data_IF_945034742582
#
_entry.id   IF_945034742582
#
_cell.length_a   1.000
_cell.length_b   1.000
_cell.length_c   1.000
_cell.angle_alpha   90.00
_cell.angle_beta   90.00
_cell.angle_gamma   90.00
#
_symmetry.space_group_name_H-M   'P 1'
#
loop_
_entity.id
_entity.type
_entity.pdbx_description
1 polymer ?
#
# COMPACT_ATOMS: atom_id res chain seq x y z
N UNK A 1 8.77 4.61 21.69
CA UNK A 1 8.95 3.96 20.99
C UNK A 1 8.21 4.80 19.37
N UNK A 2 9.07 4.88 18.09
CA UNK A 2 8.99 5.87 17.15
C UNK A 2 7.92 5.23 16.10
N UNK A 3 7.11 5.78 16.02
CA UNK A 3 5.53 5.44 14.65
C UNK A 3 5.59 6.40 13.50
N UNK A 4 6.24 6.26 12.74
CA UNK A 4 6.19 7.30 11.51
C UNK A 4 4.85 6.92 10.75
N UNK A 5 3.88 7.82 10.67
CA UNK A 5 2.83 7.97 9.47
C UNK A 5 2.47 9.11 9.04
N UNK A 6 1.91 8.89 7.42
CA UNK A 6 1.28 10.27 7.09
C UNK A 6 0.35 10.75 7.46
N UNK A 7 -0.93 9.57 7.97
CA UNK A 7 -2.08 10.18 8.14
C UNK A 7 -2.12 8.83 9.69
N UNK A 8 -2.85 9.87 10.44
CA UNK A 8 -3.45 9.26 11.59
C UNK A 8 -5.34 8.69 11.27
N UNK A 9 -5.46 7.56 11.03
CA UNK A 9 -6.74 6.96 10.83
C UNK A 9 -6.74 5.34 11.39
N UNK A 10 -7.88 4.60 10.93
CA UNK A 10 -8.08 3.44 11.31
C UNK A 10 -6.52 2.34 11.23
N UNK A 11 -5.73 2.30 10.64
CA UNK A 11 -4.58 1.76 10.73
C UNK A 11 -3.61 1.87 11.78
N UNK A 12 -3.25 3.22 12.19
CA UNK A 12 -2.73 3.43 13.43
C UNK A 12 -3.59 3.38 14.74
N UNK A 13 -4.78 3.24 15.03
CA UNK A 13 -5.55 2.38 15.74
C UNK A 13 -4.77 1.33 16.19
N UNK A 14 -5.14 0.36 15.78
CA UNK A 14 -4.72 -1.02 15.61
C UNK A 14 -3.05 -1.10 15.90
N UNK A 15 -2.43 -0.11 15.54
CA UNK A 15 -0.82 -0.23 16.20
C UNK A 15 -0.90 0.62 17.60
N UNK A 16 -1.46 1.33 17.71
CA UNK A 16 -2.42 1.96 19.01
C UNK A 16 -2.84 1.40 20.12
N UNK A 17 -3.71 0.25 19.87
CA UNK A 17 -4.06 -0.97 20.31
C UNK A 17 -2.69 -2.11 21.17
N UNK A 18 -2.36 -2.35 20.03
CA UNK A 18 -1.29 -3.52 20.23
C UNK A 18 0.28 -2.67 21.24
N UNK A 19 0.21 -1.62 21.22
CA UNK A 19 0.99 -0.64 21.80
C UNK A 19 0.87 -0.80 23.33
N UNK A 20 -0.37 -0.24 23.55
CA UNK A 20 -0.91 -0.34 24.94
C UNK A 20 -0.94 -1.99 25.52
N UNK A 21 -1.49 -2.56 24.46
CA UNK A 21 -1.65 -4.44 25.29
C UNK A 21 0.07 -4.78 25.54
N UNK A 22 0.91 -4.13 24.44
CA UNK A 22 2.52 -4.80 25.18
C UNK A 22 3.77 -3.47 26.14
N UNK A 23 2.19 -2.03 27.13
CA UNK A 23 2.49 -1.10 27.81
C UNK A 23 3.68 -0.49 27.03
N UNK A 24 3.67 -0.25 25.49
CA UNK A 24 5.01 0.86 24.91
C UNK A 24 4.12 2.08 24.70
N UNK A 25 5.02 3.38 25.12
CA UNK A 25 4.88 3.92 25.01
C UNK A 25 5.33 4.56 23.43
N UNK A 26 4.44 5.27 22.11
CA UNK A 26 4.38 5.60 21.41
C UNK A 26 4.60 7.28 21.11
N UNK A 27 5.43 7.76 20.39
CA UNK A 27 5.79 8.93 20.10
C UNK A 27 5.37 8.55 18.64
N UNK A 28 4.62 9.35 18.04
CA UNK A 28 4.10 9.69 16.19
C UNK A 28 5.02 10.71 15.92
N UNK A 29 5.41 10.18 14.35
CA UNK A 29 6.06 11.40 13.53
C UNK A 29 5.30 10.80 12.48
N UNK A 30 4.58 12.13 12.11
CA UNK A 30 3.76 12.87 11.11
C UNK A 30 4.07 14.13 10.34
N UNK A 31 3.55 14.37 9.41
CA UNK A 31 3.19 15.41 8.30
C UNK A 31 1.83 16.06 8.20
N UNK A 32 1.36 16.49 9.72
CA UNK A 32 0.39 17.01 9.86
C UNK A 32 0.93 18.10 10.27
N UNK A 33 -0.08 19.54 9.93
CA UNK A 33 -0.14 20.89 10.17
C UNK A 33 -0.19 20.88 11.70
N UNK A 34 0.95 21.23 12.69
CA UNK A 34 0.46 22.01 13.97
C UNK A 34 -0.52 22.53 14.56
N UNK A 35 -1.30 23.83 13.60
CA UNK A 35 -2.03 24.78 14.06
C UNK A 35 -3.33 24.71 14.13
N UNK A 36 -3.79 22.97 13.89
CA UNK A 36 -5.23 22.63 14.68
C UNK A 36 -4.75 21.84 16.08
N UNK A 37 -5.41 22.22 16.89
CA UNK A 37 -5.35 21.71 18.20
C UNK A 37 -5.06 19.92 18.27
N UNK A 38 -3.77 19.56 18.47
CA UNK A 38 -3.61 18.28 18.43
C UNK A 38 -4.33 17.66 19.48
N UNK A 39 -5.32 16.32 19.09
CA UNK A 39 -5.76 15.79 19.97
C UNK A 39 -4.79 15.02 20.98
N UNK A 40 -3.75 14.87 20.35
CA UNK A 40 -2.70 13.69 20.75
C UNK A 40 -1.57 14.50 22.09
N UNK A 41 -2.03 15.85 21.94
CA UNK A 41 -1.13 16.76 22.68
C UNK A 41 0.63 16.61 22.51
N UNK A 42 1.48 16.33 23.23
CA UNK A 42 2.63 16.69 23.04
C UNK A 42 3.33 15.51 22.74
N UNK A 43 2.49 13.79 22.09
CA UNK A 43 2.93 12.79 21.72
C UNK A 43 3.21 12.82 20.56
N UNK A 44 3.60 13.67 19.37
CA UNK A 44 3.61 13.80 17.92
C UNK A 44 4.89 14.58 17.80
N UNK A 45 5.67 14.40 16.96
CA UNK A 45 6.28 15.20 16.19
C UNK A 45 6.41 15.20 14.63
N UNK A 46 6.09 16.97 13.92
CA UNK A 46 5.73 16.82 12.99
C UNK A 46 7.26 16.97 12.27
N UNK A 47 6.91 16.42 10.91
CA UNK A 47 7.87 16.45 10.09
C UNK A 47 7.47 16.97 8.83
N UNK A 48 8.31 16.84 7.57
CA UNK A 48 8.06 17.07 6.34
C UNK A 48 8.90 15.50 5.52
N UNK A 49 8.03 15.01 5.01
CA UNK A 49 8.28 13.52 4.23
C UNK A 49 8.83 13.52 3.24
N UNK A 50 8.75 14.43 2.61
CA UNK A 50 8.79 15.13 1.03
C UNK A 50 11.08 15.27 1.26
N UNK A 51 11.13 15.60 2.86
CA UNK A 51 12.60 15.86 2.91
C UNK A 51 12.90 15.10 3.96
N UNK A 52 12.93 13.72 3.60
CA UNK A 52 13.34 12.45 4.42
C UNK A 52 14.42 13.01 5.75
N UNK A 53 15.28 12.86 5.11
CA UNK A 53 16.93 13.68 6.14
C UNK A 53 16.92 14.99 7.25
N UNK A 54 15.91 15.95 6.01
CA UNK A 54 15.43 16.95 7.00
C UNK A 54 14.46 16.35 8.51
N UNK A 55 13.42 15.57 7.89
CA UNK A 55 12.35 15.03 9.21
C UNK A 55 13.25 14.14 9.97
N UNK A 56 14.15 13.95 9.68
CA UNK A 56 15.05 12.42 10.76
C UNK A 56 15.51 13.29 11.47
N UNK A 57 16.51 14.58 10.81
CA UNK A 57 17.00 15.45 11.88
C UNK A 57 16.00 16.35 12.92
N UNK A 58 15.07 16.76 12.46
CA UNK A 58 14.20 17.25 13.36
C UNK A 58 13.46 16.07 14.65
N UNK A 59 13.01 15.01 14.11
CA UNK A 59 12.99 13.98 15.23
C UNK A 59 14.55 13.44 15.90
N UNK A 60 15.63 13.31 15.55
CA UNK A 60 16.56 13.03 16.61
C UNK A 60 16.66 14.70 17.77
N UNK A 61 16.35 15.77 17.27
CA UNK A 61 16.24 16.74 17.83
C UNK A 61 15.14 16.54 19.37
N UNK A 62 14.03 16.12 18.44
CA UNK A 62 13.03 16.23 19.10
C UNK A 62 12.62 14.88 20.52
N UNK A 63 13.90 13.95 20.26
CA UNK A 63 14.27 12.99 20.93
C UNK A 63 15.45 13.05 21.92
N UNK A 64 15.93 13.94 21.89
CA UNK A 64 17.40 14.10 22.28
C UNK A 64 16.93 13.87 23.88
N UNK A 65 18.03 12.82 24.54
CA UNK A 65 17.67 12.42 26.28
C UNK A 65 16.94 11.49 26.25
N UNK A 66 15.63 10.89 25.28
CA UNK A 66 15.01 10.12 25.41
C UNK A 66 15.46 8.57 24.96
N UNK A 67 15.04 7.79 25.64
CA UNK A 67 15.34 6.48 25.16
C UNK A 67 14.02 5.66 24.04
N UNK A 68 14.81 5.92 22.81
CA UNK A 68 13.96 5.35 22.12
C UNK A 68 14.39 3.70 21.58
N UNK A 69 13.67 2.96 22.03
CA UNK A 69 13.85 1.03 21.55
C UNK A 69 13.91 1.22 20.63
N UNK A 70 13.07 1.41 19.81
CA UNK A 70 12.76 1.37 18.40
C UNK A 70 11.96 2.26 17.33
N UNK A 71 11.73 1.70 16.21
CA UNK A 71 11.18 2.51 15.03
C UNK A 71 10.11 1.29 13.90
N UNK A 72 9.54 2.12 13.76
CA UNK A 72 8.18 1.32 12.99
C UNK A 72 7.69 2.91 11.79
N UNK A 73 7.38 2.02 10.90
CA UNK A 73 6.54 3.24 9.94
C UNK A 73 5.23 2.03 9.03
N UNK A 74 4.57 3.43 8.38
CA UNK A 74 3.41 3.07 7.90
C UNK A 74 3.26 3.72 7.15
N UNK A 75 3.91 3.13 5.63
CA UNK A 75 3.81 3.99 4.56
C UNK A 75 4.84 3.87 3.87
N UNK A 76 4.84 4.20 2.37
CA UNK A 76 5.92 4.10 1.62
C UNK A 76 6.74 5.87 2.00
N UNK A 77 6.17 6.75 2.41
CA UNK A 77 6.98 8.15 2.40
C UNK A 77 7.44 7.95 3.79
N UNK A 78 6.71 7.85 4.81
CA UNK A 78 7.07 7.73 6.25
C UNK A 78 8.38 6.92 5.91
N UNK A 79 8.39 5.57 5.51
CA UNK A 79 9.91 4.21 5.68
C UNK A 79 11.10 5.14 5.49
N UNK A 80 11.16 6.17 4.56
CA UNK A 80 12.20 6.96 4.19
C UNK A 80 13.08 7.45 5.47
N UNK A 81 11.83 8.49 6.12
CA UNK A 81 12.59 9.21 7.23
C UNK A 81 12.51 8.43 8.46
N UNK A 82 12.16 7.24 8.90
CA UNK A 82 12.12 7.07 9.70
C UNK A 82 13.80 5.89 9.46
N UNK A 83 14.22 5.75 8.49
CA UNK A 83 15.36 5.28 7.91
C UNK A 83 16.48 5.85 8.21
N UNK A 84 16.33 6.93 7.58
CA UNK A 84 17.40 8.30 8.11
C UNK A 84 17.26 8.32 9.56
N UNK A 85 16.25 8.53 10.11
CA UNK A 85 16.32 8.78 11.81
C UNK A 85 16.97 7.63 12.72
N UNK A 86 16.60 6.20 11.93
CA UNK A 86 17.09 5.21 12.85
C UNK A 86 18.88 4.83 12.35
N UNK A 87 19.19 5.26 11.29
CA UNK A 87 20.51 5.74 11.05
C UNK A 87 21.43 6.45 12.09
N UNK A 88 20.72 7.64 12.05
CA UNK A 88 21.19 8.78 13.37
C UNK A 88 21.23 8.21 14.49
N UNK A 89 19.91 8.03 15.32
CA UNK A 89 19.46 6.76 16.71
C UNK A 89 20.78 5.74 16.79
N UNK A 90 21.04 5.20 15.66
CA UNK A 90 21.64 4.17 16.15
C UNK A 90 20.56 2.84 16.22
N UNK A 91 19.58 3.06 15.52
CA UNK A 91 18.25 2.07 15.77
C UNK A 91 18.96 1.10 14.79
N UNK A 92 17.98 -0.34 14.90
CA UNK A 92 17.87 -1.59 13.82
C UNK A 92 17.24 -1.50 12.82
N UNK A 93 17.29 -1.23 11.55
CA UNK A 93 16.22 -0.67 10.52
C UNK A 93 16.91 -1.09 8.96
N UNK A 94 16.29 -0.72 8.35
CA UNK A 94 16.48 -0.99 6.45
C UNK A 94 17.41 0.74 6.61
N UNK A 95 18.36 0.19 5.47
CA UNK A 95 19.31 1.59 5.49
C UNK A 95 18.80 2.19 4.46
N UNK A 96 18.82 3.74 3.81
CA UNK A 96 18.00 4.91 3.71
C UNK A 96 18.01 4.55 2.45
N UNK A 97 18.87 4.65 1.86
CA UNK A 97 19.19 4.25 0.27
C UNK A 97 18.26 2.77 -0.43
N UNK A 98 18.32 1.77 0.60
CA UNK A 98 17.80 0.97 0.59
C UNK A 98 16.35 1.30 0.65
N UNK A 99 15.53 2.09 0.97
CA UNK A 99 14.48 2.17 1.01
C UNK A 99 14.02 3.31 0.30
N UNK A 100 14.65 4.26 -0.28
CA UNK A 100 14.45 4.52 -1.23
C UNK A 100 14.29 4.61 -2.49
N UNK A 101 14.91 3.71 -2.99
CA UNK A 101 14.92 2.40 -4.06
C UNK A 101 13.77 1.88 -3.68
N UNK A 102 13.14 1.17 -2.78
CA UNK A 102 12.02 0.82 -3.11
C UNK A 102 10.77 1.31 -3.49
N UNK A 103 11.07 2.80 -3.04
CA UNK A 103 9.96 4.25 -3.01
C UNK A 103 9.74 4.45 -4.67
N UNK A 104 10.90 4.45 -5.49
CA UNK A 104 10.88 4.72 -7.12
C UNK A 104 10.75 3.26 -8.00
N UNK A 105 9.66 2.97 -8.23
CA UNK A 105 9.12 2.07 -9.39
C UNK A 105 10.43 2.50 -11.09
N UNK A 106 10.75 3.05 -10.67
CA UNK A 106 11.74 3.23 -12.14
C UNK A 106 13.23 2.11 -11.67
N UNK A 107 13.87 2.89 -10.26
CA UNK A 107 14.68 2.50 -9.65
C UNK A 107 14.75 1.04 -9.65
N UNK A 108 13.92 0.52 -9.24
CA UNK A 108 13.40 -0.61 -8.46
C UNK A 108 13.52 -1.83 -10.04
N UNK A 109 12.96 -1.25 -11.04
CA UNK A 109 13.10 -1.90 -11.83
C UNK A 109 14.53 -2.45 -12.85
N UNK A 110 15.72 -1.02 -12.36
CA UNK A 110 16.68 -1.09 -12.78
C UNK A 110 17.34 -1.80 -12.08
N UNK A 111 16.97 -2.00 -10.38
CA UNK A 111 17.65 -2.75 -9.51
C UNK A 111 17.24 -4.36 -9.78
N UNK A 112 16.22 -4.73 -9.92
CA UNK A 112 16.44 -5.92 -10.19
C UNK A 112 16.39 -6.90 -11.61
N UNK A 113 16.42 -5.67 -12.82
CA UNK A 113 17.31 -5.80 -13.85
C UNK A 113 18.88 -6.40 -13.20
N UNK A 114 19.21 -5.65 -12.74
CA UNK A 114 21.21 -5.40 -12.32
C UNK A 114 21.18 -7.27 -11.87
N UNK A 115 20.12 -7.53 -10.94
CA UNK A 115 20.18 -8.79 -10.09
C UNK A 115 19.44 -9.96 -11.10
N UNK A 116 19.22 -9.96 -12.63
CA UNK A 116 18.81 -11.04 -13.09
C UNK A 116 17.56 -11.13 -12.70
N UNK A 117 16.66 -10.63 -11.85
CA UNK A 117 15.46 -11.16 -11.89
C UNK A 117 14.48 -10.70 -13.06
N UNK A 118 13.14 -11.07 -13.17
CA UNK A 118 12.18 -10.92 -14.20
C UNK A 118 11.81 -10.09 -13.75
N UNK A 119 11.86 -8.79 -15.45
CA UNK A 119 11.31 -7.54 -15.30
C UNK A 119 10.95 -7.17 -16.92
N UNK A 120 9.86 -6.62 -16.87
CA UNK A 120 9.33 -6.24 -18.07
C UNK A 120 10.46 -5.37 -18.93
N UNK A 121 10.57 -5.07 -20.41
CA UNK A 121 10.64 -3.99 -20.87
C UNK A 121 10.24 -2.68 -20.06
N UNK A 122 11.50 -1.27 -20.11
CA UNK A 122 10.83 -0.13 -19.57
C UNK A 122 11.28 1.05 -19.57
N UNK A 123 10.54 2.18 -19.75
CA UNK A 123 10.93 3.57 -20.08
C UNK A 123 10.49 4.26 -19.50
N UNK A 124 11.34 5.03 -19.32
CA UNK A 124 10.95 6.62 -18.20
C UNK A 124 11.04 7.67 -19.30
N UNK A 125 9.38 7.95 -19.55
CA UNK A 125 8.87 9.41 -20.19
C UNK A 125 8.44 10.29 -18.92
N UNK A 126 8.61 11.50 -19.84
CA UNK A 126 8.19 12.91 -19.39
C UNK A 126 6.77 12.68 -19.71
N UNK A 127 5.78 13.65 -18.56
CA UNK A 127 4.35 13.43 -19.20
C UNK A 127 4.64 14.92 -19.91
N UNK A 128 5.27 15.67 -20.35
CA UNK A 128 5.23 17.01 -21.22
C UNK A 128 6.31 17.08 -21.75
N UNK A 129 6.40 17.60 -23.12
CA UNK A 129 5.12 17.37 -23.88
C UNK A 129 4.77 15.98 -24.20
N UNK A 130 3.57 15.95 -24.81
CA UNK A 130 2.88 15.51 -25.14
C UNK A 130 3.84 13.72 -25.51
N UNK A 131 3.44 12.47 -25.44
CA UNK A 131 4.40 11.49 -25.71
C UNK A 131 4.50 10.88 -27.11
N UNK A 132 3.52 11.61 -28.04
CA UNK A 132 3.83 11.13 -29.59
C UNK A 132 5.29 11.21 -30.09
N UNK A 133 6.09 11.86 -30.11
CA UNK A 133 7.68 11.62 -30.67
C UNK A 133 8.10 10.06 -29.58
N UNK A 134 7.72 9.63 -29.06
CA UNK A 134 8.15 9.00 -27.64
C UNK A 134 7.94 7.45 -28.00
N UNK A 135 6.63 7.48 -29.05
CA UNK A 135 6.03 6.40 -29.33
C UNK A 135 6.84 5.09 -30.13
N UNK A 136 7.38 5.92 -30.77
CA UNK A 136 8.23 4.93 -31.80
C UNK A 136 9.29 3.75 -30.99
N UNK A 137 8.95 2.45 -30.99
CA UNK A 137 9.22 1.50 -29.89
C UNK A 137 8.56 1.36 -28.97
N UNK A 138 7.09 1.47 -28.34
CA UNK A 138 6.31 0.99 -27.44
C UNK A 138 5.92 -0.36 -28.19
N UNK A 139 6.17 -1.40 -27.45
CA UNK A 139 5.51 -2.57 -27.17
C UNK A 139 3.90 -2.86 -26.34
N UNK A 140 3.26 -3.25 -27.13
CA UNK A 140 1.94 -3.89 -26.17
C UNK A 140 1.76 -5.38 -26.73
N UNK A 141 0.74 -5.84 -25.06
CA UNK A 141 0.24 -4.59 -24.09
C UNK A 141 1.49 -3.91 -23.21
N UNK A 142 0.91 -2.36 -22.76
CA UNK A 142 1.87 -2.17 -21.91
C UNK A 142 1.16 -1.45 -20.60
N UNK A 143 1.74 -1.18 -19.70
CA UNK A 143 1.25 -0.15 -17.90
C UNK A 143 1.96 0.94 -18.37
N UNK A 144 1.16 2.24 -18.14
CA UNK A 144 1.70 3.29 -17.68
C UNK A 144 1.42 3.64 -15.92
N UNK A 145 2.15 4.02 -15.72
CA UNK A 145 2.51 4.46 -13.97
C UNK A 145 3.05 5.48 -13.56
N UNK A 146 2.49 6.31 -12.63
CA UNK A 146 3.16 7.54 -12.20
C UNK A 146 4.35 6.45 -11.20
N UNK A 147 5.89 7.34 -11.43
CA UNK A 147 7.33 6.97 -9.97
C UNK A 147 7.00 6.27 -8.64
N UNK A 148 5.79 7.42 -8.10
CA UNK A 148 5.70 7.44 -7.06
C UNK A 148 4.62 7.02 -6.12
N UNK A 149 3.63 6.84 -6.64
CA UNK A 149 1.63 7.13 -6.27
C UNK A 149 1.93 5.74 -6.04
N UNK A 150 1.28 5.00 -4.98
CA UNK A 150 0.87 3.57 -4.29
C UNK A 150 -0.94 3.90 -4.36
N UNK A 151 -1.13 2.06 -4.02
CA UNK A 151 -2.57 1.84 -4.01
C UNK A 151 -3.12 2.18 -5.47
N UNK A 152 -2.02 1.28 -6.62
CA UNK A 152 -2.49 1.36 -8.17
C UNK A 152 -3.19 2.69 -8.72
N UNK A 153 -2.76 3.74 -7.72
CA UNK A 153 -3.20 4.91 -7.94
C UNK A 153 -2.68 5.30 -10.04
N UNK A 154 -3.39 5.51 -10.44
CA UNK A 154 -2.90 6.71 -11.87
C UNK A 154 -2.14 4.99 -12.51
N UNK A 155 -2.39 3.88 -12.41
CA UNK A 155 -1.93 2.55 -12.93
C UNK A 155 -3.27 2.26 -13.90
N UNK A 156 -2.19 2.20 -15.30
CA UNK A 156 -3.48 1.84 -16.82
C UNK A 156 -2.47 0.98 -17.74
N UNK A 157 -3.28 0.09 -18.14
CA UNK A 157 -3.20 -0.99 -18.59
C UNK A 157 -3.56 -0.12 -20.52
N UNK A 158 -2.45 -0.50 -21.52
CA UNK A 158 -2.96 -0.09 -23.09
C UNK A 158 -2.63 -1.19 -23.56
N UNK A 159 -3.26 -1.35 -24.56
CA UNK A 159 -3.33 -2.51 -25.82
C UNK A 159 -2.94 -1.99 -27.11
N UNK A 160 -3.10 -0.58 -26.99
CA UNK A 160 -2.88 -0.24 -28.70
C UNK A 160 -2.60 1.71 -28.32
N UNK A 161 -2.00 2.14 -29.90
CA UNK A 161 -1.48 2.98 -29.21
C UNK A 161 -2.59 4.67 -28.92
N UNK A 162 -3.75 4.14 -29.23
CA UNK A 162 -5.43 5.15 -28.83
C UNK A 162 -5.03 4.95 -27.45
N UNK A 163 -5.38 3.61 -26.60
CA UNK A 163 -5.54 3.56 -25.46
C UNK A 163 -4.09 4.35 -24.62
N UNK A 164 -3.05 4.08 -25.35
CA UNK A 164 -1.56 4.52 -24.58
C UNK A 164 -1.85 5.92 -24.48
N UNK A 165 -2.41 7.10 -25.55
CA UNK A 165 -2.66 8.32 -26.04
C UNK A 165 -3.29 8.81 -24.49
N UNK A 166 -4.60 8.18 -24.46
CA UNK A 166 -5.54 8.37 -23.73
C UNK A 166 -4.81 7.95 -22.16
N UNK A 167 -4.79 6.99 -21.88
CA UNK A 167 -4.00 6.78 -20.69
C UNK A 167 -3.14 7.94 -19.97
N UNK A 168 -1.45 7.86 -21.20
CA UNK A 168 -1.24 9.21 -20.75
C UNK A 168 -1.73 10.50 -20.21
N UNK A 169 -2.45 10.46 -21.42
CA UNK A 169 -3.35 12.56 -20.88
C UNK A 169 -3.87 12.09 -19.17
N UNK A 170 -4.33 10.66 -19.14
CA UNK A 170 -4.93 10.55 -17.51
C UNK A 170 -4.28 10.22 -16.26
N UNK A 171 -3.18 9.95 -16.60
CA UNK A 171 -1.67 9.93 -15.84
C UNK A 171 -1.38 11.31 -15.65
N UNK A 172 -0.85 11.70 -17.01
CA UNK A 172 -0.92 14.06 -16.78
C UNK A 172 -1.76 14.05 -15.99
N UNK A 173 -2.95 14.62 -15.96
CA UNK A 173 -4.39 14.92 -15.03
C UNK A 173 -4.03 14.37 -13.78
N UNK A 174 -3.84 13.35 -13.43
CA UNK A 174 -3.39 13.29 -12.18
C UNK A 174 -2.54 13.82 -11.37
N UNK A 175 -1.31 13.57 -12.45
CA UNK A 175 0.01 13.94 -11.99
C UNK A 175 0.27 15.39 -11.81
N UNK A 176 -0.89 16.48 -12.53
CA UNK A 176 -1.01 17.88 -12.26
C UNK A 176 -2.11 18.58 -11.32
N UNK A 177 -2.91 17.26 -11.02
CA UNK A 177 -4.13 17.58 -9.89
C UNK A 177 -3.29 18.25 -8.67
N UNK A 178 -4.32 19.18 -7.94
CA UNK A 178 -3.91 19.96 -6.79
C UNK A 178 -3.48 19.10 -5.87
N UNK A 179 -4.58 17.43 -5.47
CA UNK A 179 -4.18 17.15 -4.39
C UNK A 179 -2.90 16.45 -4.68
N UNK A 180 -2.47 15.98 -5.86
CA UNK A 180 -1.48 15.37 -6.01
C UNK A 180 -0.41 15.92 -6.25
N UNK A 181 -0.03 17.75 -6.22
CA UNK A 181 1.04 18.41 -6.16
C UNK A 181 1.07 19.03 -4.57
N UNK A 182 0.08 18.57 -4.12
CA UNK A 182 0.22 19.25 -2.31
C UNK A 182 1.05 18.29 -1.67
N UNK A 183 1.29 17.23 -2.22
CA UNK A 183 2.19 15.88 -2.03
C UNK A 183 3.45 16.21 -1.79
N UNK A 184 3.81 16.86 -3.02
CA UNK A 184 5.90 17.47 -3.21
C UNK A 184 5.95 16.21 -3.58
N UNK A 185 5.59 15.41 -3.96
CA UNK A 185 6.31 13.94 -4.31
C UNK A 185 7.28 14.06 -5.66
N UNK A 186 8.64 13.70 -5.41
CA UNK A 186 9.63 13.67 -6.63
C UNK A 186 9.05 12.88 -7.58
N UNK A 187 9.50 13.51 -8.52
CA UNK A 187 9.11 12.55 -10.12
C UNK A 187 7.66 12.66 -10.51
N UNK A 188 6.94 13.86 -10.33
CA UNK A 188 5.65 14.13 -10.83
C UNK A 188 5.21 14.41 -12.13
N UNK A 189 6.61 15.12 -12.85
CA UNK A 189 6.59 15.21 -13.97
C UNK A 189 7.12 13.93 -15.31
N UNK A 190 7.33 13.31 -14.96
CA UNK A 190 7.69 11.66 -15.42
C UNK A 190 6.86 10.70 -14.67
N UNK A 191 6.72 9.13 -15.84
CA UNK A 191 5.79 8.11 -15.67
C UNK A 191 6.31 7.26 -16.37
N UNK A 192 6.70 6.08 -15.56
CA UNK A 192 6.61 4.85 -16.05
C UNK A 192 6.05 3.92 -16.92
N UNK A 193 6.46 3.51 -17.98
CA UNK A 193 5.57 2.84 -19.23
C UNK A 193 6.64 1.23 -19.02
N UNK A 194 5.75 0.51 -18.89
CA UNK A 194 6.80 -0.74 -19.06
C UNK A 194 5.59 -1.88 -19.60
N UNK A 195 6.16 -3.34 -20.27
CA UNK A 195 5.50 -4.07 -21.02
C UNK A 195 4.63 -4.72 -19.77
N UNK A 196 3.43 -5.07 -20.41
CA UNK A 196 2.19 -5.90 -19.27
C UNK A 196 3.04 -7.59 -19.27
N UNK A 197 2.75 -7.66 -17.80
CA UNK A 197 3.02 -9.12 -17.29
C UNK A 197 2.00 -9.62 -16.82
N UNK A 198 1.08 -10.83 -18.06
CA UNK A 198 0.12 -11.91 -17.76
C UNK A 198 0.12 -12.36 -16.37
N UNK A 199 -0.67 -13.15 -16.50
CA UNK A 199 -0.52 -14.19 -15.02
C UNK A 199 -1.25 -13.89 -13.55
N UNK A 200 -1.16 -14.91 -12.97
CA UNK A 200 -1.58 -14.20 -11.67
C UNK A 200 -0.83 -13.60 -10.63
N UNK A 201 -1.48 -12.55 -9.63
CA UNK A 201 -0.89 -11.95 -8.91
C UNK A 201 -1.10 -12.58 -7.55
N UNK A 202 -0.02 -12.18 -6.17
CA UNK A 202 0.05 -12.58 -5.53
C UNK A 202 0.57 -11.35 -4.61
N UNK A 203 -0.18 -11.21 -3.30
CA UNK A 203 1.08 -10.67 -2.07
C UNK A 203 2.08 -11.20 -1.19
N UNK A 204 2.86 -10.64 -0.52
CA UNK A 204 3.98 -11.48 0.19
C UNK A 204 3.93 -10.49 1.22
N UNK A 205 3.45 -10.93 2.78
CA UNK A 205 4.27 -10.17 4.11
C UNK A 205 5.05 -11.22 4.35
N UNK A 206 6.18 -9.91 4.71
CA UNK A 206 7.17 -10.92 5.17
C UNK A 206 7.98 -9.92 6.64
N UNK A 207 9.06 -10.21 7.26
CA UNK A 207 9.61 -9.90 8.18
C UNK A 207 11.23 -10.25 8.10
N UNK A 208 11.70 -9.25 7.97
CA UNK A 208 13.24 -9.31 7.69
C UNK A 208 14.04 -9.18 8.71
N UNK A 209 14.69 -10.25 9.11
CA UNK A 209 15.56 -10.13 10.42
C UNK A 209 17.07 -10.13 10.17
N UNK A 210 18.04 -9.44 9.80
CA UNK A 210 19.44 -9.26 9.36
C UNK A 210 19.87 -9.82 8.17
N UNK A 211 18.72 -8.92 7.19
CA UNK A 211 18.74 -10.02 6.05
C UNK A 211 17.97 -11.14 5.42
N UNK A 212 17.99 -11.37 6.61
CA UNK A 212 16.82 -13.09 6.17
C UNK A 212 15.66 -13.11 6.11
N UNK A 213 14.79 -13.32 5.19
CA UNK A 213 13.47 -12.80 4.78
C UNK A 213 12.55 -14.21 5.45
N UNK A 214 12.02 -13.97 6.40
CA UNK A 214 10.71 -14.78 6.97
C UNK A 214 9.41 -14.78 5.95
N UNK A 215 9.18 -15.35 4.96
CA UNK A 215 7.73 -15.35 4.87
C UNK A 215 6.58 -15.28 5.87
N UNK A 216 5.66 -14.26 5.88
CA UNK A 216 4.18 -14.50 6.88
C UNK A 216 3.41 -15.02 6.43
N UNK A 217 2.88 -14.40 5.45
CA UNK A 217 1.85 -15.25 4.57
C UNK A 217 2.04 -14.70 3.18
N UNK A 218 1.33 -15.58 2.20
CA UNK A 218 1.28 -15.62 0.87
C UNK A 218 -0.16 -15.49 0.58
N UNK A 219 -0.47 -14.13 -0.03
CA UNK A 219 -1.89 -13.78 0.03
C UNK A 219 -2.48 -14.64 -1.46
N UNK A 220 -3.06 -14.77 -2.08
CA UNK A 220 -3.86 -14.77 -3.62
C UNK A 220 -4.81 -13.31 -3.64
N UNK A 221 -5.09 -12.65 -4.39
CA UNK A 221 -5.25 -11.99 -5.41
C UNK A 221 -6.73 -12.79 -6.24
N UNK A 222 -7.60 -12.92 -5.88
CA UNK A 222 -8.06 -13.73 -6.80
C UNK A 222 -9.16 -13.34 -8.02
N UNK A 223 -9.34 -12.12 -7.89
CA UNK A 223 -10.06 -11.03 -8.72
C UNK A 223 -8.73 -11.07 -10.16
N UNK A 224 -9.07 -11.26 -11.64
CA UNK A 224 -8.45 -10.72 -12.53
C UNK A 224 -7.85 -9.86 -12.52
N UNK A 225 -6.32 -9.30 -12.28
CA UNK A 225 -6.05 -7.79 -12.56
C UNK A 225 -5.52 -7.82 -13.97
N UNK A 226 -6.41 -7.90 -14.56
CA UNK A 226 -5.95 -7.86 -16.23
C UNK A 226 -5.78 -6.32 -16.72
N UNK A 227 -6.78 -5.66 -16.11
CA UNK A 227 -6.95 -4.18 -16.36
C UNK A 227 -8.20 -3.64 -17.34
N UNK A 228 -8.56 -2.31 -17.57
CA UNK A 228 -7.43 -1.12 -18.14
C UNK A 228 -6.86 -1.02 -16.48
N UNK A 229 -7.67 -0.96 -15.39
CA UNK A 229 -7.57 -0.22 -13.86
C UNK A 229 -6.99 -1.84 -13.10
N UNK A 230 -5.98 -1.33 -11.61
CA UNK A 230 -5.62 -2.89 -11.27
C UNK A 230 -6.21 -2.13 -9.93
N UNK A 231 -7.55 -2.22 -10.11
CA UNK A 231 -7.95 -2.37 -8.80
C UNK A 231 -8.21 -3.09 -7.82
N UNK A 232 -7.48 -3.53 -6.08
CA UNK A 232 -7.06 -4.32 -5.52
C UNK A 232 -8.36 -4.65 -4.95
N UNK A 233 -9.42 -6.04 -4.37
CA UNK A 233 -10.38 -6.20 -4.04
C UNK A 233 -10.33 -7.39 -2.78
N UNK A 234 -9.98 -8.51 -3.19
CA UNK A 234 -9.83 -9.72 -2.34
C UNK A 234 -8.01 -10.30 -2.62
N UNK A 235 -7.79 -10.28 -0.68
CA UNK A 235 -6.80 -11.04 -0.30
C UNK A 235 -6.56 -12.30 0.58
N UNK A 236 -6.58 -13.75 0.16
CA UNK A 236 -6.83 -14.94 0.44
C UNK A 236 -5.66 -15.24 0.96
N UNK A 237 -5.83 -15.63 2.10
CA UNK A 237 -4.50 -16.95 2.76
C UNK A 237 -4.99 -17.75 3.37
N UNK A 238 -4.60 -19.28 3.71
CA UNK A 238 -2.66 -19.23 2.36
C UNK A 238 -3.58 -19.57 1.23
N UNK A 239 -2.50 -19.00 0.43
CA UNK A 239 -2.53 -19.21 -0.84
C UNK A 239 -2.84 -20.63 -1.28
N UNK A 240 -3.36 -21.09 -2.16
CA UNK A 240 -3.86 -22.62 -3.42
C UNK A 240 -3.08 -22.54 -4.32
N UNK A 241 -1.68 -21.94 -4.35
CA UNK A 241 -1.26 -22.24 -5.97
C UNK A 241 -0.12 -23.37 -4.74
N UNK A 242 0.63 -24.20 -5.80
CA UNK A 242 1.21 -25.29 -5.77
C UNK A 242 2.34 -24.90 -4.96
N UNK A 243 2.72 -26.07 -4.31
CA UNK A 243 3.74 -25.82 -2.68
C UNK A 243 5.42 -25.34 -3.77
N UNK A 244 5.39 -25.91 -5.08
CA UNK A 244 6.31 -25.45 -6.00
C UNK A 244 6.83 -23.93 -6.68
N UNK A 245 5.37 -23.33 -6.76
CA UNK A 245 5.46 -22.23 -7.06
C UNK A 245 5.61 -21.47 -5.74
N UNK A 246 4.97 -21.57 -4.55
CA UNK A 246 5.57 -20.83 -3.54
C UNK A 246 6.85 -20.85 -3.03
N UNK A 247 7.11 -21.93 -3.06
CA UNK A 247 8.44 -22.00 -2.59
C UNK A 247 9.44 -21.03 -3.77
N UNK A 248 8.96 -20.96 -5.53
CA UNK A 248 9.63 -19.97 -6.09
C UNK A 248 9.14 -18.25 -5.79
N UNK A 249 8.05 -18.06 -5.29
CA UNK A 249 7.94 -16.69 -5.18
C UNK A 249 8.64 -16.38 -3.56
N UNK A 250 8.82 -17.48 -2.89
CA UNK A 250 9.78 -16.95 -1.36
C UNK A 250 10.54 -16.90 -2.10
N UNK A 251 11.42 -17.16 -2.66
CA UNK A 251 12.80 -17.40 -3.59
C UNK A 251 13.20 -16.24 -4.18
N UNK A 252 12.43 -15.78 -5.09
CA UNK A 252 12.21 -14.32 -5.97
C UNK A 252 12.25 -13.18 -4.72
N UNK A 253 11.34 -14.02 -3.67
CA UNK A 253 11.20 -12.41 -2.60
C UNK A 253 12.44 -12.29 -1.97
N UNK A 254 13.13 -13.05 -1.84
CA UNK A 254 14.05 -13.27 -0.83
C UNK A 254 15.31 -12.74 -2.03
N UNK A 255 15.45 -13.27 -3.18
CA UNK A 255 16.49 -12.30 -3.97
C UNK A 255 16.30 -11.08 -4.47
N UNK A 256 15.02 -10.46 -4.51
CA UNK A 256 14.77 -8.89 -4.70
C UNK A 256 14.89 -8.18 -3.38
N UNK A 257 14.78 -8.85 -2.30
CA UNK A 257 15.19 -8.49 -0.83
C UNK A 257 16.38 -7.88 -0.78
N UNK A 258 17.45 -8.99 -1.19
CA UNK A 258 18.86 -9.05 -1.26
C UNK A 258 18.96 -8.11 -2.32
N UNK A 259 18.32 -8.06 -3.56
CA UNK A 259 19.27 -6.89 -4.40
C UNK A 259 18.62 -5.27 -4.32
N UNK A 260 17.39 -4.93 -3.43
CA UNK A 260 17.44 -4.07 -3.09
C UNK A 260 18.12 -3.68 -1.72
N UNK A 261 18.56 -4.33 -0.90
CA UNK A 261 19.71 -4.67 0.06
C UNK A 261 18.99 -3.70 1.42
N UNK A 262 17.89 -4.31 1.58
CA UNK A 262 16.96 -4.48 2.41
C UNK A 262 17.37 -5.84 3.57
N UNK A 263 17.41 -5.35 5.16
CA UNK A 263 17.53 -5.89 6.08
C UNK A 263 17.34 -6.26 7.42
N UNK A 264 15.72 -5.10 7.74
CA UNK A 264 14.91 -5.20 8.79
C UNK A 264 13.99 -4.58 8.63
N UNK A 265 13.10 -4.72 10.02
CA UNK A 265 11.86 -5.06 9.69
C UNK A 265 10.78 -5.12 8.44
N UNK A 266 9.38 -5.10 8.56
CA UNK A 266 8.33 -5.21 8.08
C UNK A 266 8.49 -5.49 6.28
N UNK A 267 7.72 -6.21 5.79
CA UNK A 267 8.18 -6.18 4.47
C UNK A 267 6.88 -6.40 3.65
N UNK A 268 6.38 -5.84 2.89
CA UNK A 268 5.11 -6.32 1.39
C UNK A 268 5.57 -5.91 0.57
N UNK A 269 5.15 -7.10 -0.18
CA UNK A 269 6.03 -7.52 -1.38
C UNK A 269 4.82 -8.31 -2.42
N UNK A 270 4.63 -7.44 -3.80
CA UNK A 270 4.07 -7.95 -4.86
C UNK A 270 4.36 -8.61 -5.96
N UNK A 271 3.73 -9.43 -6.19
CA UNK A 271 4.58 -10.92 -7.50
C UNK A 271 3.19 -10.61 -8.61
N UNK A 272 3.68 -11.16 -9.55
CA UNK A 272 3.19 -12.02 -10.80
C UNK A 272 3.66 -13.53 -10.94
N UNK A 273 2.68 -14.46 -11.60
CA UNK A 273 3.12 -15.90 -12.01
C UNK A 273 2.51 -15.95 -13.48
N UNK A 274 3.22 -16.46 -13.97
CA UNK A 274 3.02 -17.17 -15.22
C UNK A 274 3.97 -18.25 -15.77
N UNK A 275 3.89 -18.64 -17.04
CA UNK A 275 4.55 -20.02 -17.70
C UNK A 275 6.39 -19.32 -17.63
N UNK A 276 6.53 -18.28 -17.53
CA UNK A 276 8.41 -17.65 -17.61
C UNK A 276 8.53 -17.50 -16.39
N UNK A 277 8.02 -17.87 -14.92
CA UNK A 277 8.38 -17.89 -14.00
C UNK A 277 7.59 -16.69 -12.59
N UNK A 278 8.38 -16.45 -12.12
CA UNK A 278 7.81 -15.24 -10.76
C UNK A 278 8.13 -14.08 -11.53
N UNK A 279 7.64 -12.77 -11.65
CA UNK A 279 8.00 -11.47 -11.70
C UNK A 279 7.72 -10.84 -10.90
N UNK A 280 8.63 -10.11 -9.93
CA UNK A 280 8.21 -9.08 -8.95
C UNK A 280 7.87 -7.94 -9.48
N UNK A 281 6.53 -7.12 -8.95
CA UNK A 281 6.04 -6.02 -9.05
C UNK A 281 6.47 -4.96 -8.07
N UNK A 282 6.69 -4.83 -7.06
CA UNK A 282 6.68 -4.23 -6.42
C UNK A 282 7.23 -4.56 -4.42
N UNK A 283 7.96 -3.86 -3.82
CA UNK A 283 8.20 -4.47 -2.68
C UNK A 283 8.72 -3.33 -2.32
N UNK A 284 8.05 -3.07 -0.85
CA UNK A 284 8.04 -2.08 0.07
C UNK A 284 8.23 -2.31 1.93
N UNK A 285 8.93 -1.91 1.65
CA UNK A 285 9.84 -1.92 3.39
C UNK A 285 8.64 -1.86 4.41
N UNK A 286 7.23 -1.92 4.39
CA UNK A 286 6.21 -1.05 5.25
C UNK A 286 5.72 -2.38 5.58
N UNK A 287 4.48 -2.67 6.55
CA UNK A 287 3.44 -3.45 6.84
C UNK A 287 2.27 -3.53 5.65
N UNK A 288 1.60 -4.38 5.18
CA UNK A 288 -0.07 -4.19 4.37
C UNK A 288 -0.58 -3.00 4.78
N UNK A 289 -0.76 -2.10 3.78
CA UNK A 289 -1.58 -1.34 4.13
C UNK A 289 -3.34 -1.60 4.40
N UNK A 290 -4.12 -0.14 4.86
CA UNK A 290 -5.17 -0.66 4.91
C UNK A 290 -5.57 -1.21 6.62
N UNK A 291 -6.74 -2.24 6.55
CA UNK A 291 -6.43 -2.76 7.56
C UNK A 291 -6.37 -4.17 7.68
N UNK A 292 -6.33 -4.60 6.20
CA UNK A 292 -5.50 -5.69 5.91
C UNK A 292 -4.40 -6.87 6.80
N UNK A 293 -4.10 -6.28 7.64
CA UNK A 293 -3.67 -6.93 8.65
C UNK A 293 -3.74 -7.46 9.53
N UNK A 294 -5.09 -7.11 9.90
CA UNK A 294 -6.26 -8.14 10.63
C UNK A 294 -6.20 -9.63 10.30
N UNK A 295 -6.70 -9.73 8.56
CA UNK A 295 -6.69 -11.10 8.24
C UNK A 295 -5.54 -12.18 9.07
N UNK A 296 -4.53 -11.45 9.51
CA UNK A 296 -3.21 -12.29 9.90
C UNK A 296 -3.50 -12.68 11.26
N UNK A 297 -3.55 -13.58 12.10
CA UNK A 297 -2.96 -14.13 13.05
C UNK A 297 -2.06 -14.98 13.54
N UNK A 298 -1.30 -14.98 14.41
CA UNK A 298 -0.06 -15.40 15.12
C UNK A 298 -0.20 -16.11 16.29
N UNK A 299 -0.04 -17.22 16.35
CA UNK A 299 0.48 -18.02 16.93
C UNK A 299 1.46 -17.81 18.86
N UNK A 300 1.25 -17.97 19.66
CA UNK A 300 1.88 -17.45 20.72
C UNK A 300 1.89 -18.28 21.97
N UNK A 301 2.76 -18.77 22.61
CA UNK A 301 2.48 -20.34 23.35
C UNK A 301 2.58 -19.73 24.73
N UNK A 302 1.83 -18.54 25.00
CA UNK A 302 1.36 -18.08 25.99
C UNK A 302 -0.48 -18.26 26.17
N UNK A 303 -1.12 -18.52 27.20
CA UNK A 303 -2.45 -18.46 27.04
C UNK A 303 -2.99 -17.20 26.98
N UNK A 304 -3.62 -17.30 26.01
CA UNK A 304 -4.36 -15.82 25.66
C UNK A 304 -4.90 -15.85 24.06
N UNK A 305 -5.49 -14.98 23.35
CA UNK A 305 -5.89 -14.68 22.18
C UNK A 305 -4.97 -14.88 21.01
N UNK A 306 -4.61 -14.93 19.85
CA UNK A 306 -3.53 -15.15 18.98
C UNK A 306 -3.41 -13.59 18.91
N UNK A 307 -2.15 -12.98 18.85
CA UNK A 307 -1.79 -11.55 18.21
C UNK A 307 -2.14 -11.50 17.09
N UNK A 308 -2.32 -9.80 17.07
CA UNK A 308 -1.93 -9.45 15.41
C UNK A 308 -0.99 -9.24 14.79
N UNK A 309 -0.90 -9.03 13.75
CA UNK A 309 0.42 -8.55 12.64
C UNK A 309 0.84 -7.33 13.45
N UNK A 310 -0.20 -6.56 14.20
CA UNK A 310 0.95 -4.97 14.49
C UNK A 310 1.94 -5.19 16.02
N UNK A 311 0.90 -6.13 16.52
CA UNK A 311 1.86 -6.65 18.05
C UNK A 311 2.91 -7.36 17.69
N UNK A 312 2.95 -8.28 16.28
CA UNK A 312 4.23 -9.03 16.12
C UNK A 312 5.15 -7.97 15.54
N UNK A 313 4.69 -7.27 14.69
CA UNK A 313 6.14 -6.31 14.61
C UNK A 313 6.29 -5.56 15.68
N UNK A 314 5.60 -4.49 16.68
CA UNK A 314 6.31 -4.12 17.76
C UNK A 314 7.44 -5.30 18.73
N UNK A 315 6.91 -6.52 18.55
CA UNK A 315 7.33 -7.64 19.11
C UNK A 315 9.17 -7.90 18.73
N UNK A 316 9.28 -7.60 17.36
CA UNK A 316 9.95 -7.73 16.38
C UNK A 316 11.07 -6.33 16.30
N UNK A 317 10.28 -5.12 16.45
CA UNK A 317 11.09 -4.10 16.48
C UNK A 317 11.51 -3.49 17.87
N UNK A 318 11.20 -3.91 18.85
CA UNK A 318 11.90 -4.26 20.35
C UNK A 318 12.29 -5.48 20.89
N UNK A 319 12.62 -6.59 19.84
CA UNK A 319 13.11 -7.43 20.44
C UNK A 319 12.48 -8.46 21.19
N UNK A 320 11.30 -8.14 21.80
CA UNK A 320 10.61 -8.78 22.59
C UNK A 320 10.04 -10.42 22.27
N UNK A 321 9.82 -11.45 23.26
CA UNK A 321 9.78 -12.79 22.98
C UNK A 321 8.42 -12.68 21.94
N UNK A 322 8.46 -13.90 21.19
CA UNK A 322 6.97 -13.93 20.35
C UNK A 322 7.01 -13.51 19.13
N UNK A 323 7.68 -12.26 18.52
CA UNK A 323 7.67 -11.95 17.16
C UNK A 323 7.94 -13.13 16.60
N UNK A 324 8.35 -14.35 16.59
CA UNK A 324 8.58 -15.72 15.59
C UNK A 324 7.75 -16.12 15.91
N UNK A 325 6.40 -15.96 16.10
CA UNK A 325 5.31 -17.06 16.24
C UNK A 325 5.10 -17.12 15.00
N UNK A 326 4.19 -18.86 14.72
CA UNK A 326 3.86 -19.55 13.82
C UNK A 326 2.56 -18.27 13.11
N UNK A 327 1.80 -18.51 12.01
CA UNK A 327 0.87 -17.66 11.64
C UNK A 327 -0.13 -19.18 12.02
N UNK A 328 -1.12 -18.55 12.66
CA UNK A 328 -2.33 -19.67 12.25
C UNK A 328 -2.86 -20.55 11.34
N UNK A 329 -3.18 -21.84 10.96
CA UNK A 329 -3.36 -22.37 10.22
C UNK A 329 -5.23 -22.25 9.77
N UNK A 330 -5.37 -21.40 10.56
CA UNK A 330 -7.14 -20.59 9.70
C UNK A 330 -6.66 -20.24 8.51
N UNK A 331 -7.97 -20.48 7.53
CA UNK A 331 -7.54 -19.88 6.74
C UNK A 331 -8.51 -18.53 6.83
N UNK A 332 -7.97 -17.34 6.12
CA UNK A 332 -8.76 -15.71 6.14
C UNK A 332 -8.68 -15.37 4.99
N UNK A 333 -9.45 -14.63 5.12
CA UNK A 333 -9.12 -12.81 4.10
C UNK A 333 -9.69 -11.60 4.28
N UNK A 334 -9.66 -10.79 3.46
CA UNK A 334 -10.13 -9.46 3.74
C UNK A 334 -10.53 -9.32 2.33
N UNK A 335 -11.36 -8.34 2.12
CA UNK A 335 -12.02 -7.49 0.75
C UNK A 335 -12.26 -6.28 1.33
N UNK A 336 -10.92 -5.60 1.05
CA UNK A 336 -11.28 -4.02 0.66
C UNK A 336 -12.61 -3.19 -0.36
N UNK A 337 -13.54 -2.68 0.01
CA UNK A 337 -14.79 -2.77 -0.68
C UNK A 337 -14.26 -1.34 -1.72
N UNK A 338 -14.63 -1.84 -3.14
CA UNK A 338 -14.28 -1.04 -3.79
C UNK A 338 -15.31 0.07 -4.16
N UNK A 339 -14.79 1.27 -4.58
CA UNK A 339 -15.97 2.58 -5.16
C UNK A 339 -16.31 2.49 -6.29
N UNK A 340 -17.18 2.09 -6.51
CA UNK A 340 -18.20 1.84 -7.40
C UNK A 340 -18.35 2.57 -9.04
N UNK A 341 -18.44 4.11 -8.41
CA UNK A 341 -18.74 5.54 -9.22
C UNK A 341 -18.18 6.50 -8.00
N UNK A 342 -17.33 7.82 -9.24
CA UNK A 342 -16.93 8.81 -7.99
C UNK A 342 -18.31 9.90 -7.92
N UNK A 343 -18.46 10.32 -6.63
CA UNK A 343 -19.50 11.33 -5.76
C UNK A 343 -19.38 11.20 -4.77
N UNK A 344 -20.87 11.82 -4.09
CA UNK A 344 -20.74 12.00 -3.03
C UNK A 344 -21.39 10.52 -1.89
N UNK A 345 -21.05 10.25 -0.65
CA UNK A 345 -21.17 8.93 -0.57
C UNK A 345 -22.52 9.58 0.82
N UNK A 346 -23.35 9.08 0.17
CA UNK A 346 -25.08 9.44 1.15
C UNK A 346 -25.37 8.52 1.96
N UNK A 347 -25.16 6.79 1.46
CA UNK A 347 -25.92 6.10 2.11
C UNK A 347 -25.23 4.93 2.09
N UNK A 348 -25.20 3.52 3.22
CA UNK A 348 -24.70 2.37 2.83
C UNK A 348 -26.06 1.53 3.84
N UNK A 349 -26.29 0.37 3.40
CA UNK A 349 -27.24 -0.07 3.08
C UNK A 349 -27.11 -1.58 3.65
N UNK A 350 -27.74 -2.97 4.42
CA UNK A 350 -27.36 -4.12 4.15
C UNK A 350 -25.78 -4.87 4.63
N UNK A 351 -25.47 -3.96 5.91
CA UNK A 351 -24.86 -4.34 7.37
C UNK A 351 -24.78 -5.70 8.29
N UNK A 352 -26.15 -5.56 8.00
CA UNK A 352 -26.62 -6.36 9.34
C UNK A 352 -26.35 -8.10 8.49
N UNK A 353 -27.15 -7.96 6.89
CA UNK A 353 -27.23 -8.98 6.52
C UNK A 353 -26.03 -9.59 6.08
N UNK A 354 -25.08 -8.42 5.72
CA UNK A 354 -23.63 -8.85 4.98
C UNK A 354 -22.87 -9.01 6.51
N UNK A 355 -22.99 -8.69 7.85
CA UNK A 355 -22.17 -9.30 9.04
C UNK A 355 -23.04 -10.74 9.34
N UNK A 356 -24.26 -11.43 8.61
CA UNK A 356 -24.49 -12.79 8.88
C UNK A 356 -24.60 -13.72 8.07
N UNK A 357 -23.69 -13.74 7.07
CA UNK A 357 -22.98 -14.62 6.30
C UNK A 357 -22.10 -15.00 6.84
N UNK A 358 -22.20 -16.79 6.80
CA UNK A 358 -21.11 -17.80 7.73
C UNK A 358 -19.63 -17.51 7.06
N UNK A 359 -18.77 -17.09 8.16
CA UNK A 359 -17.90 -17.32 8.02
C UNK A 359 -17.45 -15.63 7.90
N UNK A 360 -17.84 -14.51 7.75
CA UNK A 360 -17.24 -13.11 8.04
C UNK A 360 -17.29 -13.07 9.73
N UNK A 361 -16.27 -12.68 9.75
CA UNK A 361 -15.93 -11.75 11.28
C UNK A 361 -15.44 -10.62 11.51
N UNK A 362 -15.63 -9.79 10.75
CA UNK A 362 -15.90 -8.23 11.09
C UNK A 362 -16.06 -7.47 9.39
N UNK A 363 -16.89 -6.23 9.36
CA UNK A 363 -17.54 -5.50 8.30
C UNK A 363 -17.01 -4.09 9.54
N UNK A 364 -16.43 -3.30 8.58
CA UNK A 364 -15.48 -1.73 8.59
C UNK A 364 -15.95 -1.03 7.86
N UNK A 365 -17.09 -0.19 8.13
CA UNK A 365 -17.15 1.36 6.62
C UNK A 365 -16.36 2.17 7.23
N UNK A 366 -15.03 2.34 6.50
CA UNK A 366 -13.98 3.30 6.89
C UNK A 366 -14.54 5.31 5.90
N UNK A 367 -15.10 4.64 4.83
CA UNK A 367 -15.87 6.01 3.92
C UNK A 367 -16.53 6.76 5.08
N UNK A 368 -16.82 7.99 5.12
CA UNK A 368 -17.66 8.56 6.38
C UNK A 368 -18.85 8.83 4.74
N UNK A 369 -19.86 8.92 5.63
CA UNK A 369 -21.23 9.95 4.86
C UNK A 369 -20.78 11.19 4.37
N UNK A 370 -21.22 11.62 3.09
CA UNK A 370 -20.89 12.92 2.96
C UNK A 370 -19.59 13.42 2.25
N UNK A 371 -18.78 12.60 2.46
CA UNK A 371 -17.49 12.31 1.75
C UNK A 371 -17.17 12.40 0.03
N UNK A 372 -16.26 13.10 -0.46
CA UNK A 372 -16.32 12.94 -1.69
C UNK A 372 -15.33 11.38 -1.76
N UNK A 373 -16.33 10.50 -2.80
CA UNK A 373 -15.35 9.40 -3.05
C UNK A 373 -14.71 9.43 -4.57
N UNK A 374 -13.86 8.67 -4.71
CA UNK A 374 -13.57 8.54 -5.96
C UNK A 374 -12.89 7.30 -6.49
N UNK A 375 -13.42 6.69 -7.80
CA UNK A 375 -13.13 5.48 -8.07
C UNK A 375 -11.98 5.34 -9.00
N UNK A 376 -11.55 4.32 -9.00
CA UNK A 376 -9.82 4.30 -9.78
C UNK A 376 -10.45 4.71 -11.11
N UNK A 377 -9.10 4.95 -11.58
CA UNK A 377 -7.74 4.56 -11.21
C UNK A 377 -7.30 6.23 -10.86
N UNK A 378 -8.44 7.19 -10.26
CA UNK A 378 -8.15 8.40 -10.02
C UNK A 378 -8.16 8.33 -8.31
N UNK A 379 -8.84 7.24 -7.80
CA UNK A 379 -9.50 6.89 -6.09
C UNK A 379 -8.18 6.50 -5.94
N UNK A 380 -7.66 6.23 -4.63
CA UNK A 380 -6.57 5.57 -3.82
C UNK A 380 -7.00 5.04 -2.20
N UNK A 381 -8.43 4.95 -2.12
CA UNK A 381 -9.40 4.55 -1.10
C UNK A 381 -10.09 3.67 -1.56
N UNK A 382 -10.95 2.80 0.11
CA UNK A 382 -12.03 1.59 -0.20
C UNK A 382 -12.93 2.08 0.98
N UNK A 383 -14.41 1.98 0.42
CA UNK A 383 -14.91 2.43 1.41
C UNK A 383 -15.79 1.77 2.48
N UNK A 384 -14.72 0.44 2.58
CA UNK A 384 -14.72 -0.16 3.53
C UNK A 384 -13.78 -1.34 3.39
N UNK A 385 -14.33 -2.32 4.82
CA UNK A 385 -13.52 -3.79 4.60
C UNK A 385 -14.05 -4.85 5.19
N UNK A 386 -14.27 -6.15 4.49
CA UNK A 386 -14.45 -7.43 5.07
C UNK A 386 -13.87 -7.71 5.44
N UNK A 387 -13.70 -9.05 6.50
CA UNK A 387 -12.81 -10.18 6.53
C UNK A 387 -13.60 -11.29 6.96
N UNK A 388 -13.12 -12.07 6.19
CA UNK A 388 -13.81 -13.87 7.01
C UNK A 388 -12.40 -14.50 7.11
N UNK A 389 -12.93 -15.64 8.06
CA UNK A 389 -12.63 -17.12 8.46
C UNK A 389 -13.14 -18.21 8.32
N UNK A 390 -12.31 -19.28 8.10
CA UNK A 390 -12.70 -20.39 7.86
C UNK A 390 -11.44 -21.82 7.37
N UNK A 391 -12.04 -22.72 7.25
CA UNK A 391 -11.17 -23.97 6.88
C UNK A 391 -10.65 -24.23 5.65
N UNK A 392 -11.17 -23.47 4.67
CA UNK A 392 -10.81 -23.43 3.32
C UNK A 392 -10.88 -22.01 2.68
N UNK A 393 -9.63 -21.63 2.07
CA UNK A 393 -9.89 -20.39 0.98
C UNK A 393 -10.93 -19.82 0.21
N UNK A 394 -11.42 -21.10 -0.34
CA UNK A 394 -12.41 -21.35 -1.12
C UNK A 394 -14.04 -20.61 -0.07
N UNK A 395 -14.11 -21.17 0.57
CA UNK A 395 -15.11 -20.80 1.71
C UNK A 395 -15.00 -19.27 2.16
N UNK A 396 -13.62 -19.08 2.54
CA UNK A 396 -13.47 -17.64 3.17
C UNK A 396 -13.88 -16.51 1.34
N UNK A 397 -13.24 -16.89 0.24
CA UNK A 397 -13.88 -16.03 -0.76
C UNK A 397 -14.78 -15.98 -1.15
N UNK A 398 -15.55 -16.78 -1.17
CA UNK A 398 -17.13 -17.14 -1.24
C UNK A 398 -17.83 -16.00 -0.50
N UNK A 399 -17.91 -16.52 1.10
CA UNK A 399 -18.14 -15.67 1.89
C UNK A 399 -18.20 -14.06 2.27
N UNK A 400 -16.88 -13.66 1.46
CA UNK A 400 -16.37 -12.05 1.51
C UNK A 400 -17.37 -11.64 -0.12
N UNK A 401 -17.47 -12.57 -0.94
CA UNK A 401 -18.15 -12.25 -1.90
C UNK A 401 -19.98 -11.89 -2.07
N UNK A 402 -20.49 -12.90 -1.15
CA UNK A 402 -22.03 -12.74 -0.70
C UNK A 402 -21.92 -12.08 0.50
N UNK A 403 -21.25 -11.78 1.27
CA UNK A 403 -21.49 -10.34 2.14
C UNK A 403 -21.33 -9.08 1.00
N UNK A 404 -20.62 -8.90 0.65
CA UNK A 404 -20.11 -7.94 -0.36
C UNK A 404 -21.61 -7.55 -1.39
N UNK A 405 -22.31 -8.52 -1.81
CA UNK A 405 -23.53 -8.52 -2.60
C UNK A 405 -24.88 -8.04 -1.78
N UNK A 406 -24.51 -8.10 -0.41
CA UNK A 406 -25.72 -7.73 0.22
C UNK A 406 -25.82 -6.06 0.49
N UNK A 407 -24.17 -5.81 0.43
CA UNK A 407 -23.91 -4.07 0.47
C UNK A 407 -24.76 -3.08 -0.38
N UNK A 408 -25.45 -1.98 -0.02
CA UNK A 408 -25.46 -1.61 -1.05
C UNK A 408 -25.19 -0.06 -0.28
N UNK A 409 -24.62 0.72 -1.78
CA UNK A 409 -24.03 2.08 -1.57
C UNK A 409 -24.79 3.10 -2.06
N UNK A 410 -25.37 4.33 -1.84
CA UNK A 410 -26.01 5.76 -2.55
C UNK A 410 -25.16 6.51 -2.75
N UNK A 411 -24.50 6.87 -3.85
CA UNK A 411 -23.99 7.81 -3.87
C UNK A 411 -24.54 8.64 -5.32
N UNK A 412 -24.30 10.07 -4.89
CA UNK A 412 -24.86 10.83 -5.74
C UNK A 412 -23.60 11.88 -6.29
N UNK A 413 -23.90 11.80 -7.99
CA UNK A 413 -22.54 12.73 -8.50
C UNK A 413 -22.48 14.13 -8.13
N UNK A 414 -20.72 14.39 -7.89
CA UNK A 414 -20.67 15.36 -7.53
C UNK A 414 -20.82 16.48 -8.86
N UNK A 415 -21.39 17.57 -8.49
CA UNK A 415 -22.38 18.86 -9.29
C UNK A 415 -20.74 19.49 -9.98
N UNK A 416 -20.71 19.66 -11.16
CA UNK A 416 -19.52 20.68 -11.38
C UNK A 416 -19.79 21.35 -10.88
N UNK A 417 -18.55 22.19 -10.53
CA UNK A 417 -18.71 23.42 -9.44
C UNK A 417 -17.56 24.47 -10.74
N UNK A 418 -18.94 24.84 -11.39
CA UNK A 418 -18.15 25.85 -12.35
C UNK A 418 -17.68 27.06 -11.76
N UNK A 419 -16.41 27.18 -11.47
CA UNK A 419 -16.03 28.56 -11.38
C UNK A 419 -16.08 29.93 -11.90
N UNK A 420 -16.67 30.99 -11.30
CA UNK A 420 -16.93 31.99 -12.29
C UNK A 420 -16.18 32.59 -13.26
N UNK A 421 -14.63 32.55 -12.58
CA UNK A 421 -13.45 32.61 -13.74
C UNK A 421 -13.45 32.24 -14.93
N UNK A 422 -13.85 30.90 -15.02
CA UNK A 422 -14.00 29.47 -16.70
C UNK A 422 -15.26 30.37 -17.08
N UNK A 423 -16.31 30.98 -17.17
CA UNK A 423 -17.48 31.65 -18.39
C UNK A 423 -16.98 32.92 -18.44
N UNK A 424 -16.02 33.55 -18.47
CA UNK A 424 -14.82 35.02 -19.36
C UNK A 424 -14.59 34.31 -19.98
N UNK A 425 -13.82 32.88 -20.06
CA UNK A 425 -12.68 33.12 -21.18
C UNK A 425 -13.43 32.13 -22.25
N UNK A 426 -14.94 31.70 -22.58
CA UNK A 426 -15.48 31.43 -23.40
C UNK A 426 -16.85 32.23 -24.37
N UNK A 427 -16.74 33.13 -23.92
CA UNK A 427 -17.50 34.87 -24.39
C UNK A 427 -16.75 35.62 -25.32
N UNK A 428 -15.39 35.39 -25.49
CA UNK A 428 -14.87 37.03 -26.24
C UNK A 428 -13.98 36.22 -27.78
N UNK A 429 -15.09 34.86 -28.18
CA UNK A 429 -14.60 34.48 -29.16
C UNK A 429 -16.10 34.50 -30.09
N UNK A 430 -16.42 35.71 -30.95
CA UNK A 430 -16.84 35.91 -32.16
C UNK A 430 -16.68 36.96 -32.57
#
# INVERSE_FOLDING_TARGET
MLLFTAKLGYQTRCFEYAARKLGVQLVYVTDRCHQLEDPWGDQAIAVHFESPEAAAYTVMEAVRGLDVSGILALGDRPAAAAAYAARGLGIRYNHPAAVEACRSKLRMREVFRDAELNVPWFRNLPIDPSPEPVLLGISYPCVLKPLSLSASQGVVRANNREEFLAAATRVRRLLKSPEILATREPNLDRMLVEGYIPGREVAVEGLLTDGVLKILAIFDKPDPLEGPYFEETIYVTPSRLPESVQQAIEKCAADAVRALGLSHGPLHAEFRINEDGVWPLEVAPRPIGGLCARSLRFSFDAPGEPMGLEELLFRHALELPGWNSPREQISSGVMMIPVPKSGILEGVTGEEAARSIPGITELTITARLHDAIAAWPEGSSYLGFLFARGNEPEKVERALREAHQELSFTITPNLPVEHPATRRMTSQGN
#
